data_IF_198385278656
#
_entry.id   IF_198385278656
#
_cell.length_a   1.000
_cell.length_b   1.000
_cell.length_c   1.000
_cell.angle_alpha   90.00
_cell.angle_beta   90.00
_cell.angle_gamma   90.00
#
_symmetry.space_group_name_H-M   'P 1'
#
loop_
_entity.id
_entity.type
_entity.pdbx_description
1 polymer ?
#
# COMPACT_ATOMS: atom_id res chain seq x y z
N UNK A 1 -25.72 -13.03 9.90
CA UNK A 1 -23.95 -12.10 9.85
C UNK A 1 -24.14 -11.38 8.77
N UNK A 2 -24.27 -11.27 7.74
CA UNK A 2 -23.95 -10.75 6.74
C UNK A 2 -24.96 -9.18 6.45
N UNK A 3 -26.09 -9.26 7.35
CA UNK A 3 -27.01 -8.15 7.41
C UNK A 3 -26.40 -7.09 8.24
N UNK A 4 -26.04 -7.66 9.43
CA UNK A 4 -25.67 -6.97 10.49
C UNK A 4 -24.49 -6.23 10.30
N UNK A 5 -22.97 -6.73 9.80
CA UNK A 5 -22.03 -6.14 9.16
C UNK A 5 -22.72 -4.83 7.92
N UNK A 6 -23.68 -4.81 7.45
CA UNK A 6 -23.83 -4.02 6.51
C UNK A 6 -24.17 -3.13 7.32
N UNK A 7 -25.44 -3.27 8.42
CA UNK A 7 -26.16 -2.63 9.02
C UNK A 7 -25.02 -1.35 10.40
N UNK A 8 -23.83 -2.06 10.43
CA UNK A 8 -22.87 -1.73 11.11
C UNK A 8 -22.22 -0.62 10.12
N UNK A 9 -22.02 -0.98 9.06
CA UNK A 9 -20.90 0.37 8.13
C UNK A 9 -21.98 1.36 8.10
N UNK A 10 -23.02 1.21 7.67
CA UNK A 10 -24.05 1.90 7.39
C UNK A 10 -24.48 3.16 8.73
N UNK A 11 -24.61 2.69 9.74
CA UNK A 11 -24.55 3.40 11.05
C UNK A 11 -23.27 4.04 11.01
N UNK A 12 -22.71 3.60 11.03
CA UNK A 12 -20.94 4.33 11.33
C UNK A 12 -21.10 5.50 10.03
N UNK A 13 -21.08 5.00 8.76
CA UNK A 13 -21.49 6.17 7.99
C UNK A 13 -22.16 7.61 7.96
N UNK A 14 -23.13 7.60 8.96
CA UNK A 14 -24.17 8.48 9.14
C UNK A 14 -23.77 9.43 10.64
N UNK A 15 -22.88 8.41 11.10
CA UNK A 15 -22.46 9.32 12.71
C UNK A 15 -21.35 10.22 12.70
N UNK A 16 -20.92 10.66 11.71
CA UNK A 16 -20.05 11.28 11.60
C UNK A 16 -20.31 12.77 11.73
N UNK A 17 -19.84 13.68 12.60
CA UNK A 17 -20.13 14.83 12.89
C UNK A 17 -19.45 15.97 12.48
N UNK A 18 -20.32 16.93 11.85
CA UNK A 18 -20.21 18.36 10.88
C UNK A 18 -19.08 19.16 11.50
N UNK A 19 -17.73 19.06 11.31
CA UNK A 19 -16.65 19.92 11.36
C UNK A 19 -16.06 20.22 10.47
N UNK A 20 -16.87 21.77 9.69
CA UNK A 20 -15.82 22.19 8.04
C UNK A 20 -14.47 22.86 9.08
N UNK A 21 -13.58 22.13 8.93
CA UNK A 21 -12.36 22.59 9.16
C UNK A 21 -11.45 22.04 7.66
N UNK A 22 -10.75 23.04 7.49
CA UNK A 22 -9.81 22.78 6.34
C UNK A 22 -9.14 21.84 6.76
N UNK A 23 -9.17 20.49 6.17
CA UNK A 23 -8.54 19.33 6.30
C UNK A 23 -7.17 18.90 6.00
N UNK A 24 -6.60 19.43 5.01
CA UNK A 24 -5.34 19.58 4.69
C UNK A 24 -4.51 20.99 4.79
N UNK A 25 -3.81 20.97 5.53
CA UNK A 25 -3.15 22.40 5.23
C UNK A 25 -1.60 22.21 4.35
N UNK A 26 -1.16 23.16 4.35
CA UNK A 26 0.39 22.97 3.78
C UNK A 26 1.61 23.18 4.71
N UNK A 27 2.42 22.02 4.47
CA UNK A 27 3.37 21.77 5.45
C UNK A 27 2.55 20.66 6.32
N UNK A 28 0.98 20.41 6.82
CA UNK A 28 0.41 19.47 7.60
C UNK A 28 1.67 18.16 7.27
N UNK A 29 1.53 17.17 8.10
CA UNK A 29 2.45 15.92 8.56
C UNK A 29 1.28 14.77 8.49
N UNK A 30 1.87 13.27 7.99
CA UNK A 30 1.20 12.03 8.42
C UNK A 30 1.55 11.10 8.40
N UNK A 31 1.58 10.10 9.63
CA UNK A 31 2.18 8.64 9.14
C UNK A 31 0.94 7.77 8.49
N UNK A 32 0.88 6.76 7.99
CA UNK A 32 0.66 6.08 7.53
C UNK A 32 1.05 4.50 7.54
N UNK A 33 0.12 3.52 7.65
CA UNK A 33 -0.37 1.98 7.69
C UNK A 33 -0.57 1.69 6.82
N UNK A 34 0.37 0.73 6.26
CA UNK A 34 -0.75 -0.21 4.79
C UNK A 34 -0.86 -1.92 4.94
N UNK A 35 -1.61 -2.30 4.85
CA UNK A 35 -1.26 -3.68 4.42
C UNK A 35 -2.50 -3.99 3.12
N UNK A 36 -2.20 -5.44 2.62
CA UNK A 36 -3.23 -5.80 1.63
C UNK A 36 -2.95 -7.20 1.32
N UNK A 37 -2.96 -6.76 -0.55
CA UNK A 37 -2.72 -8.24 -1.08
C UNK A 37 -2.33 -7.97 -2.43
N UNK A 38 -1.99 -8.70 -3.19
CA UNK A 38 -0.72 -8.86 -4.33
C UNK A 38 -1.24 -9.37 -5.46
N UNK A 39 -1.21 -9.45 -6.63
CA UNK A 39 -2.08 -10.21 -8.03
C UNK A 39 -3.04 -11.23 -7.27
N UNK A 40 -3.56 -10.12 -6.94
CA UNK A 40 -5.07 -11.21 -6.36
C UNK A 40 -5.65 -10.55 -4.94
N UNK A 41 -6.74 -11.17 -4.39
CA UNK A 41 -7.09 -10.70 -2.90
C UNK A 41 -7.21 -12.09 -2.27
N UNK A 42 -6.41 -12.81 -2.47
CA UNK A 42 -6.05 -14.07 -1.71
C UNK A 42 -4.66 -13.29 -0.46
N UNK A 43 -4.51 -13.20 0.41
CA UNK A 43 -4.01 -12.57 1.67
C UNK A 43 -3.06 -13.63 2.15
N UNK A 44 -3.48 -14.94 1.64
CA UNK A 44 -2.41 -16.03 2.23
C UNK A 44 -1.16 -16.44 1.26
N UNK A 45 -1.56 -16.12 0.20
CA UNK A 45 -0.82 -16.43 -0.46
C UNK A 45 0.53 -15.46 -1.10
N UNK A 46 -0.40 -14.15 -1.13
CA UNK A 46 0.60 -13.14 -1.41
C UNK A 46 -0.21 -11.72 -0.39
N UNK A 47 1.15 -10.73 -0.04
CA UNK A 47 0.51 -10.10 0.65
C UNK A 47 1.55 -8.99 0.60
N UNK A 48 1.39 -7.68 1.40
CA UNK A 48 2.56 -6.67 1.69
C UNK A 48 1.82 -5.94 2.85
N UNK A 49 3.00 -5.38 3.32
CA UNK A 49 2.46 -4.12 4.46
C UNK A 49 3.53 -3.30 4.63
N UNK A 50 3.39 -1.97 4.72
CA UNK A 50 3.97 -0.88 4.59
C UNK A 50 3.67 0.45 5.68
N UNK A 51 4.68 1.21 5.70
CA UNK A 51 4.54 2.27 6.64
C UNK A 51 5.24 3.17 5.71
N UNK A 52 4.16 4.76 5.39
CA UNK A 52 4.70 5.78 4.82
C UNK A 52 4.60 7.16 5.78
N UNK A 53 5.55 8.28 5.58
CA UNK A 53 5.77 9.28 5.86
C UNK A 53 4.70 10.41 4.60
N UNK A 54 3.98 11.05 4.96
CA UNK A 54 3.31 11.70 3.97
C UNK A 54 3.19 13.59 4.59
N UNK A 55 3.78 14.16 3.32
CA UNK A 55 3.97 15.81 3.63
C UNK A 55 3.18 16.76 2.75
N UNK A 56 2.13 17.38 3.46
CA UNK A 56 0.63 17.93 2.71
C UNK A 56 1.55 19.01 2.02
N UNK A 57 1.21 19.62 0.78
CA UNK A 57 1.74 20.95 -0.20
C UNK A 57 0.57 21.52 -0.22
N UNK A 58 0.52 22.63 -1.00
CA UNK A 58 -0.71 23.36 -1.65
C UNK A 58 -1.77 22.48 -2.08
N UNK A 59 -3.51 22.88 -2.00
CA UNK A 59 -4.63 22.24 -2.60
C UNK A 59 -4.47 20.32 -2.00
N UNK A 60 -3.72 20.37 -1.00
CA UNK A 60 -4.06 18.98 -0.49
C UNK A 60 -3.24 17.45 -1.35
N UNK A 61 -2.55 18.02 -2.17
CA UNK A 61 -1.43 17.40 -2.73
C UNK A 61 -0.15 17.10 -2.22
N UNK A 62 0.60 15.81 -1.84
CA UNK A 62 1.62 15.81 -1.12
C UNK A 62 2.39 14.41 -1.76
N UNK A 63 3.66 15.38 -0.88
CA UNK A 63 4.94 13.97 -0.86
C UNK A 63 5.01 12.76 0.01
N UNK A 64 4.86 11.38 -0.80
CA UNK A 64 4.92 10.47 0.24
C UNK A 64 6.21 9.55 0.08
N UNK A 65 6.44 9.20 1.19
CA UNK A 65 7.85 8.36 2.04
C UNK A 65 7.40 7.35 2.70
N UNK A 66 8.04 6.26 1.35
CA UNK A 66 7.53 4.92 2.22
C UNK A 66 8.74 3.78 2.30
N UNK A 67 8.20 2.48 3.10
CA UNK A 67 9.12 1.45 3.21
C UNK A 67 7.86 0.48 2.99
N UNK A 68 8.25 -0.58 2.30
CA UNK A 68 7.07 -1.77 2.28
C UNK A 68 8.03 -3.30 2.46
N UNK A 69 7.02 -3.84 2.78
CA UNK A 69 7.26 -5.46 2.64
C UNK A 69 6.61 -6.34 1.73
N UNK A 70 6.97 -7.11 1.06
CA UNK A 70 6.08 -7.30 0.22
C UNK A 70 6.44 -9.17 0.26
N UNK A 71 5.79 -9.94 0.55
CA UNK A 71 6.00 -11.81 0.34
C UNK A 71 4.80 -12.16 -0.83
N UNK A 72 5.34 -12.93 -1.56
CA UNK A 72 4.93 -14.05 -2.21
C UNK A 72 5.14 -15.51 -2.63
N UNK A 73 4.07 -16.21 -2.47
CA UNK A 73 4.28 -17.75 -2.40
C UNK A 73 4.20 -18.36 -3.76
N UNK A 74 5.67 -18.75 -4.55
CA UNK A 74 5.35 -20.13 -5.37
C UNK A 74 5.14 -21.44 -5.08
N UNK A 75 4.31 -21.83 -5.19
CA UNK A 75 3.82 -23.59 -5.10
C UNK A 75 5.12 -24.43 -6.06
N UNK A 76 5.69 -25.31 -5.08
CA UNK A 76 6.49 -25.88 -5.52
C UNK A 76 6.22 -27.36 -5.13
N UNK A 77 5.92 -28.42 -5.70
CA UNK A 77 5.30 -29.43 -5.30
C UNK A 77 4.42 -29.19 -4.03
N UNK A 78 4.69 -29.51 -2.91
CA UNK A 78 4.37 -29.95 -1.87
C UNK A 78 5.13 -28.52 -1.12
N UNK A 79 5.90 -27.39 -1.30
CA UNK A 79 6.11 -26.65 -0.48
C UNK A 79 5.82 -25.49 -1.05
N UNK A 80 5.69 -24.67 -0.50
CA UNK A 80 5.60 -23.25 -0.74
C UNK A 80 6.97 -22.26 -0.74
N UNK A 81 7.56 -21.67 -1.60
CA UNK A 81 8.92 -21.12 -1.56
C UNK A 81 8.52 -19.64 -1.72
N UNK A 82 8.85 -18.68 -0.79
CA UNK A 82 8.63 -17.48 -0.17
C UNK A 82 9.85 -16.70 -1.11
N UNK A 83 9.33 -15.28 -1.94
CA UNK A 83 10.35 -14.76 -2.22
C UNK A 83 9.48 -12.95 -1.28
N UNK A 84 10.73 -12.92 -1.21
CA UNK A 84 10.53 -11.66 0.01
C UNK A 84 11.14 -10.20 -0.54
N UNK A 85 10.41 -9.13 -0.58
CA UNK A 85 10.89 -8.05 -1.25
C UNK A 85 10.44 -6.01 -0.02
N UNK A 86 12.27 -6.19 -0.10
CA UNK A 86 12.13 -4.93 1.04
C UNK A 86 12.34 -4.00 0.18
N UNK A 87 11.22 -2.64 0.07
CA UNK A 87 11.29 -1.41 -0.98
C UNK A 87 11.31 -0.65 -0.02
N UNK A 88 11.94 0.79 -0.78
CA UNK A 88 11.71 2.13 -0.50
C UNK A 88 10.91 2.77 -1.67
N UNK A 89 10.08 3.75 -0.94
CA UNK A 89 9.60 4.86 -2.23
C UNK A 89 9.48 6.08 -2.15
N UNK A 90 9.68 6.89 -3.00
CA UNK A 90 9.39 8.42 -2.86
C UNK A 90 8.21 8.70 -3.86
N UNK A 91 7.54 9.53 -3.85
CA UNK A 91 6.52 9.92 -4.64
C UNK A 91 5.53 11.22 -4.52
N UNK A 92 4.76 11.57 -5.45
CA UNK A 92 3.98 12.84 -5.52
C UNK A 92 2.86 12.01 -5.58
N UNK A 93 1.27 12.56 -4.88
CA UNK A 93 0.09 12.63 -5.16
C UNK A 93 -0.42 13.35 -5.37
N UNK A 94 -1.26 13.20 -6.47
CA UNK A 94 -2.02 14.76 -6.86
C UNK A 94 -3.60 14.48 -5.85
N UNK A 95 -3.90 15.03 -5.77
CA UNK A 95 -5.74 15.48 -5.54
C UNK A 95 -6.02 15.50 -6.57
N UNK A 96 -7.10 14.91 -7.06
CA UNK A 96 -7.48 15.18 -7.94
C UNK A 96 -9.63 15.23 -7.71
N UNK A 97 -9.88 14.24 -7.08
CA UNK A 97 -11.20 14.86 -6.19
C UNK A 97 -11.80 14.71 -5.01
N UNK A 98 -12.44 15.63 -4.50
CA UNK A 98 -13.42 15.59 -3.06
C UNK A 98 -14.56 15.77 -2.87
N UNK A 99 -15.00 15.34 -2.26
CA UNK A 99 -16.63 16.06 -1.69
C UNK A 99 -16.49 17.14 -1.37
N UNK A 100 -17.68 17.88 -1.30
CA UNK A 100 -17.88 19.10 -1.07
C UNK A 100 -17.62 19.21 0.53
N UNK A 101 -17.82 18.40 1.40
CA UNK A 101 -17.70 18.17 3.05
C UNK A 101 -16.25 18.19 3.33
N UNK A 102 -15.33 17.51 1.91
CA UNK A 102 -13.75 17.17 2.63
C UNK A 102 -13.70 15.89 3.52
N UNK A 103 -14.69 15.55 3.30
CA UNK A 103 -14.56 13.89 3.97
C UNK A 103 -13.87 12.74 3.09
N UNK A 104 -14.05 13.18 2.04
CA UNK A 104 -13.02 12.05 1.32
C UNK A 104 -12.52 12.61 -0.43
N UNK A 105 -11.40 12.04 -0.42
CA UNK A 105 -10.15 12.51 -1.19
C UNK A 105 -9.91 11.43 -2.11
N UNK A 106 -9.96 11.59 -3.53
CA UNK A 106 -9.16 10.47 -4.54
C UNK A 106 -7.77 11.30 -4.99
N UNK A 107 -6.75 10.46 -4.54
CA UNK A 107 -5.33 11.14 -5.29
C UNK A 107 -5.06 10.50 -6.22
N UNK A 108 -4.17 10.51 -7.21
CA UNK A 108 -3.27 9.90 -8.25
C UNK A 108 -1.95 9.85 -7.61
N UNK A 109 -0.87 9.32 -7.69
CA UNK A 109 0.19 9.15 -7.12
C UNK A 109 1.21 8.37 -7.87
N UNK A 110 2.46 8.85 -8.43
CA UNK A 110 3.58 8.38 -8.85
C UNK A 110 5.07 8.46 -8.16
N UNK A 111 5.25 7.29 -8.45
CA UNK A 111 6.59 7.11 -7.01
C UNK A 111 7.39 6.30 -7.75
N UNK A 112 8.99 7.01 -7.58
CA UNK A 112 10.24 5.51 -7.80
C UNK A 112 10.16 5.05 -6.69
N UNK A 113 10.58 3.61 -7.09
CA UNK A 113 10.97 2.15 -6.02
C UNK A 113 12.02 1.66 -5.93
N UNK A 114 13.07 1.82 -5.18
CA UNK A 114 14.11 1.00 -5.06
C UNK A 114 14.28 -0.27 -3.83
N UNK A 115 14.79 -1.08 -4.14
CA UNK A 115 14.49 -2.42 -2.93
C UNK A 115 15.74 -3.32 -3.13
N UNK A 116 15.10 -4.07 -2.24
CA UNK A 116 16.03 -5.63 -2.75
C UNK A 116 15.00 -6.97 -2.70
N UNK A 117 15.16 -7.89 -3.55
CA UNK A 117 14.55 -8.97 -3.56
C UNK A 117 15.57 -10.63 -2.76
N UNK A 118 14.61 -11.24 -2.27
CA UNK A 118 15.82 -12.37 -1.88
C UNK A 118 14.48 -13.60 -2.18
N UNK A 119 15.07 -14.51 -2.30
CA UNK A 119 14.54 -15.82 -3.05
C UNK A 119 14.25 -17.06 -1.56
N UNK A 120 13.91 -17.36 -1.12
CA UNK A 120 13.62 -18.74 0.16
C UNK A 120 15.21 -18.16 0.68
N UNK A 121 14.90 -16.80 1.59
CA UNK A 121 15.98 -16.13 2.15
C UNK A 121 18.03 -16.87 2.02
N UNK A 122 17.95 -16.69 0.44
CA UNK A 122 18.81 -17.26 -0.03
C UNK A 122 19.19 -18.74 0.59
N UNK A 123 18.63 -19.52 0.86
CA UNK A 123 18.56 -21.21 0.38
C UNK A 123 18.48 -21.48 -0.66
N UNK A 124 19.61 -21.51 -1.54
CA UNK A 124 19.29 -22.12 -2.74
C UNK A 124 18.76 -23.72 -2.74
N UNK A 125 19.39 -24.77 -1.26
CA UNK A 125 18.86 -26.01 -1.98
C UNK A 125 17.81 -26.21 -1.02
N UNK A 126 16.62 -26.81 -1.77
CA UNK A 126 15.52 -27.43 -1.26
C UNK A 126 15.55 -29.01 -0.39
N UNK A 127 14.68 -29.07 0.17
CA UNK A 127 14.53 -30.64 1.06
C UNK A 127 14.18 -31.76 0.11
N UNK A 128 14.09 -31.62 -1.15
CA UNK A 128 14.00 -32.69 -1.86
C UNK A 128 15.25 -32.63 -3.09
N UNK A 129 16.17 -31.69 -2.67
CA UNK A 129 17.91 -31.90 -3.36
C UNK A 129 17.31 -31.41 -4.63
N UNK A 130 16.58 -30.39 -4.97
CA UNK A 130 16.52 -29.46 -5.81
C UNK A 130 17.25 -27.98 -5.77
N UNK A 131 17.53 -27.07 -6.61
CA UNK A 131 18.10 -26.08 -6.37
C UNK A 131 17.92 -25.32 -7.05
N UNK A 132 17.58 -23.95 -6.22
CA UNK A 132 16.55 -22.49 -6.62
C UNK A 132 18.08 -21.53 -7.74
N UNK A 133 17.81 -21.67 -8.77
CA UNK A 133 18.36 -21.16 -10.08
C UNK A 133 18.42 -19.04 -9.76
N UNK A 134 17.60 -19.25 -9.11
CA UNK A 134 16.51 -17.58 -8.99
C UNK A 134 17.99 -17.33 -7.72
N UNK A 135 18.79 -15.86 -7.44
CA UNK A 135 19.25 -15.74 -6.33
C UNK A 135 18.69 -14.11 -6.30
N UNK A 136 18.96 -13.47 -5.03
CA UNK A 136 18.94 -12.17 -4.72
C UNK A 136 18.98 -11.13 -5.87
N UNK A 137 18.16 -10.09 -5.58
CA UNK A 137 18.31 -9.46 -6.76
C UNK A 137 18.48 -7.54 -6.35
N UNK A 138 18.77 -6.82 -6.77
CA UNK A 138 18.43 -5.42 -6.58
C UNK A 138 16.72 -5.19 -7.39
N UNK A 139 16.00 -4.50 -6.92
CA UNK A 139 15.10 -3.57 -7.37
C UNK A 139 15.00 -1.85 -7.83
N UNK A 140 14.66 -2.06 -8.93
CA UNK A 140 14.11 -0.53 -8.89
C UNK A 140 13.25 -0.52 -10.11
N UNK A 141 12.73 0.72 -9.77
CA UNK A 141 11.61 0.83 -10.83
C UNK A 141 10.17 2.09 -10.71
N UNK A 142 8.77 2.10 -11.10
CA UNK A 142 8.33 3.00 -10.83
C UNK A 142 7.03 2.54 -9.88
N UNK A 143 5.75 3.72 -9.64
CA UNK A 143 4.69 2.79 -9.26
C UNK A 143 3.73 3.33 -9.71
N UNK A 144 2.70 3.48 -10.30
CA UNK A 144 1.58 4.51 -10.16
C UNK A 144 0.22 3.80 -9.19
N UNK A 145 -0.43 5.05 -8.21
CA UNK A 145 -1.05 4.73 -7.35
C UNK A 145 -2.84 5.17 -6.89
N UNK A 146 -3.58 4.70 -7.18
CA UNK A 146 -4.78 5.46 -7.28
C UNK A 146 -5.39 4.89 -5.51
N UNK A 147 -5.33 6.31 -4.42
CA UNK A 147 -5.33 6.12 -3.38
C UNK A 147 -6.69 7.12 -3.09
N UNK A 148 -8.29 6.22 -1.82
CA UNK A 148 -8.99 7.09 -1.62
C UNK A 148 -8.71 7.14 0.48
N UNK A 149 -9.02 8.29 0.47
CA UNK A 149 -8.91 8.95 2.19
C UNK A 149 -10.20 9.13 2.50
N UNK A 150 -10.83 8.52 3.75
CA UNK A 150 -11.80 8.68 4.25
C UNK A 150 -11.37 8.91 6.15
N UNK A 151 -11.89 10.34 6.00
CA UNK A 151 -11.91 11.03 7.69
C UNK A 151 -13.05 10.39 8.18
N UNK A 152 -12.20 9.77 9.54
CA UNK A 152 -13.42 9.35 10.57
C UNK A 152 -13.27 10.25 11.49
N UNK A 153 -11.99 10.99 11.85
CA UNK A 153 -11.90 11.67 12.81
C UNK A 153 -11.12 13.39 12.10
N UNK A 154 -10.59 14.44 12.73
CA UNK A 154 -9.69 15.29 12.15
C UNK A 154 -8.44 14.86 11.86
N UNK A 155 -7.65 14.09 12.66
CA UNK A 155 -6.24 13.16 12.72
C UNK A 155 -6.38 12.08 12.11
N UNK A 156 -7.33 10.74 12.10
CA UNK A 156 -7.24 9.67 11.88
C UNK A 156 -8.12 9.16 10.30
N UNK A 157 -7.32 9.13 9.27
CA UNK A 157 -8.01 8.82 7.90
C UNK A 157 -7.65 7.29 7.77
N UNK A 158 -9.10 6.81 7.00
CA UNK A 158 -9.24 5.64 6.39
C UNK A 158 -8.56 5.66 5.33
N UNK A 159 -7.59 4.53 4.75
CA UNK A 159 -7.36 4.63 3.33
C UNK A 159 -7.45 3.09 2.83
N UNK A 160 -7.90 3.20 1.31
CA UNK A 160 -8.35 2.34 0.53
C UNK A 160 -7.35 2.60 -0.83
N UNK A 161 -6.66 1.90 -1.25
CA UNK A 161 -5.40 2.22 -2.39
C UNK A 161 -5.42 0.78 -3.42
N UNK A 162 -5.30 1.26 -4.90
CA UNK A 162 -4.70 0.06 -5.81
C UNK A 162 -3.85 0.49 -6.38
N UNK A 163 -2.75 -0.18 -6.41
CA UNK A 163 -1.37 0.62 -6.77
C UNK A 163 -0.50 -0.33 -7.94
N UNK A 164 -0.26 0.03 -8.81
CA UNK A 164 0.58 -1.15 -10.07
C UNK A 164 1.85 -0.78 -9.67
N UNK A 165 2.88 -1.72 -9.93
CA UNK A 165 4.20 -1.19 -9.80
C UNK A 165 4.69 -1.86 -10.78
N UNK A 166 5.60 -1.40 -11.76
CA UNK A 166 6.88 -1.47 -12.40
C UNK A 166 7.95 -1.80 -12.32
N UNK A 167 8.84 -2.96 -11.98
CA UNK A 167 9.72 -3.10 -11.47
C UNK A 167 10.83 -4.34 -12.49
N UNK A 168 11.90 -3.94 -12.27
CA UNK A 168 13.66 -4.25 -13.28
C UNK A 168 13.81 -4.95 -12.09
N UNK A 169 14.57 -5.81 -11.94
CA UNK A 169 15.11 -7.00 -11.42
C UNK A 169 14.52 -8.02 -10.75
N UNK A 170 13.73 -7.83 -10.73
CA UNK A 170 12.40 -9.13 -10.36
C UNK A 170 12.39 -10.56 -10.94
N UNK A 171 12.98 -11.35 -10.26
CA UNK A 171 12.59 -12.71 -10.96
C UNK A 171 10.98 -13.21 -11.14
N UNK A 172 10.29 -12.15 -9.95
CA UNK A 172 8.54 -12.99 -10.47
C UNK A 172 7.62 -12.21 -10.84
N UNK A 173 8.27 -11.40 -12.49
CA UNK A 173 7.88 -10.55 -13.16
C UNK A 173 7.74 -9.46 -12.72
N UNK A 174 7.72 -8.53 -14.09
CA UNK A 174 7.85 -7.00 -13.65
C UNK A 174 6.61 -5.79 -13.12
N UNK A 175 5.40 -6.53 -13.74
CA UNK A 175 4.59 -5.85 -12.88
C UNK A 175 3.64 -6.57 -11.78
N UNK A 176 3.01 -5.77 -10.57
CA UNK A 176 2.97 -6.36 -9.71
C UNK A 176 1.48 -5.10 -9.28
N UNK A 177 0.12 -5.72 -9.07
CA UNK A 177 -0.82 -5.30 -8.60
C UNK A 177 -1.10 -5.55 -7.03
N UNK A 178 -0.98 -4.20 -6.61
CA UNK A 178 -1.12 -4.49 -5.26
C UNK A 178 -2.68 -4.01 -4.90
N UNK A 179 -3.53 -4.03 -3.99
CA UNK A 179 -5.13 -3.77 -3.21
C UNK A 179 -4.59 -3.53 -1.27
N UNK A 180 -4.54 -2.45 -1.73
CA UNK A 180 -4.57 -2.29 0.26
C UNK A 180 -5.49 -1.48 1.13
N UNK A 181 -5.57 -1.44 2.28
CA UNK A 181 -6.37 -0.95 3.14
C UNK A 181 -5.50 -0.37 4.56
N UNK A 182 -5.72 0.65 4.51
CA UNK A 182 -4.38 1.24 5.92
C UNK A 182 -5.09 2.47 6.30
N UNK A 183 -4.55 2.69 7.70
CA UNK A 183 -4.71 4.18 8.32
C UNK A 183 -3.36 5.04 8.33
N UNK A 184 -3.97 6.44 8.25
CA UNK A 184 -3.52 6.96 8.53
C UNK A 184 -3.69 8.72 9.64
N UNK A 185 -2.63 8.53 10.10
CA UNK A 185 -2.40 9.62 11.19
C UNK A 185 -1.88 10.89 10.75
N UNK A 186 -2.80 11.90 11.20
CA UNK A 186 -2.44 13.57 11.06
C UNK A 186 -1.54 14.16 12.33
N UNK A 187 -0.22 14.38 12.10
CA UNK A 187 0.33 14.49 13.31
C UNK A 187 0.41 15.74 13.53
N UNK A 188 0.09 17.01 13.26
CA UNK A 188 0.33 18.11 13.25
C UNK A 188 -0.86 19.33 12.21
#
# INVERSE_FOLDING_TARGET
>A
MKKALLFIIIVLCIAVPELPAQRYLPGQQGLQVTAGTVNGLNPQDNFHAGAAFSQYTKRADRWVFGVEYLEKRFPYRNIRIPQSQFTADAGYYLKFLSDWRKTFFLSLGASAVAGYETVNWNNRLLSDGATINNGDAFLYGGALTLEAEIYLTDRTVLLASVRERLLSGSSAGKFNTQFGIGIKYIVN
#
